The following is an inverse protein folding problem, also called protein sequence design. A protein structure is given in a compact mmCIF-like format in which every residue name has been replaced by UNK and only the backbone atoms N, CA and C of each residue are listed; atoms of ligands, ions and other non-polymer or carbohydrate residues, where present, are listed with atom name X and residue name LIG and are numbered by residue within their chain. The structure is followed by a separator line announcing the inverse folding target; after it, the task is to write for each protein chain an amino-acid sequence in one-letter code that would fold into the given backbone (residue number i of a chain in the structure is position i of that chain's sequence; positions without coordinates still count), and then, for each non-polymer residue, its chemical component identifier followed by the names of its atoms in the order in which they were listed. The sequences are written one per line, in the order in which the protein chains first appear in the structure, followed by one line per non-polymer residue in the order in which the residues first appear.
data_IF_445457998893
#
_entry.id   IF_445457998893
#
_cell.length_a   1.000
_cell.length_b   1.000
_cell.length_c   1.000
_cell.angle_alpha   90.00
_cell.angle_beta   90.00
_cell.angle_gamma   90.00
#
_symmetry.space_group_name_H-M   'P 1'
#
loop_
_entity.id
_entity.type
_entity.pdbx_description
1 polymer ?
#
# COMPACT_ATOMS: atom_id res chain seq x y z
N UNK A 1 18.48 18.79 20.21
CA UNK A 1 19.56 18.17 19.61
C UNK A 1 19.99 19.67 18.22
N UNK A 2 21.50 19.69 18.33
CA UNK A 2 21.79 21.07 17.74
C UNK A 2 22.87 20.16 16.31
N UNK A 3 23.04 18.79 16.39
CA UNK A 3 23.85 17.85 15.68
C UNK A 3 23.08 17.37 14.60
N UNK A 4 22.74 17.50 13.23
CA UNK A 4 22.11 16.80 12.23
C UNK A 4 22.46 15.48 12.24
N UNK A 5 21.89 14.54 11.85
CA UNK A 5 21.69 12.97 11.43
C UNK A 5 22.36 12.71 9.94
N UNK A 6 24.14 12.36 10.12
CA UNK A 6 24.88 12.64 8.53
C UNK A 6 24.07 10.71 7.77
N UNK A 7 23.25 11.38 6.86
CA UNK A 7 22.77 10.65 5.55
C UNK A 7 24.24 9.93 4.97
N UNK A 8 24.61 8.92 4.85
CA UNK A 8 25.94 8.31 4.12
C UNK A 8 25.63 9.09 2.58
N UNK A 9 26.08 9.46 2.20
CA UNK A 9 25.81 9.71 0.57
C UNK A 9 25.67 8.31 -0.43
N UNK A 10 24.68 8.13 -1.10
CA UNK A 10 24.88 7.36 -2.01
C UNK A 10 25.78 7.56 -3.75
N UNK A 11 26.83 6.77 -3.57
CA UNK A 11 27.60 6.49 -4.33
C UNK A 11 27.40 5.60 -5.03
N UNK A 12 26.48 6.11 -6.59
CA UNK A 12 26.52 5.30 -7.98
C UNK A 12 28.00 5.21 -8.51
N UNK A 13 29.15 4.84 -8.10
CA UNK A 13 30.38 4.89 -8.81
C UNK A 13 31.31 3.67 -9.10
N UNK A 14 32.02 3.09 -10.01
CA UNK A 14 32.18 1.82 -10.31
C UNK A 14 34.27 2.12 -10.30
N UNK A 15 34.43 1.34 -9.39
CA UNK A 15 36.42 1.35 -9.82
C UNK A 15 36.92 0.01 -10.31
N UNK A 16 37.19 0.41 -11.82
CA UNK A 16 38.02 -0.65 -12.45
C UNK A 16 39.39 -0.87 -12.26
N UNK A 17 39.93 -1.95 -11.54
CA UNK A 17 41.11 -2.85 -11.83
C UNK A 17 41.71 -2.53 -13.07
N UNK A 18 42.95 -2.62 -13.40
CA UNK A 18 44.00 -2.49 -12.07
C UNK A 18 44.25 -1.54 -11.21
N UNK A 19 44.03 -0.03 -12.06
CA UNK A 19 44.25 1.17 -12.17
C UNK A 19 43.45 1.85 -10.88
N UNK A 20 42.32 1.20 -10.42
CA UNK A 20 40.97 1.89 -9.36
C UNK A 20 41.15 2.71 -10.10
N UNK A 21 40.76 3.37 -11.01
CA UNK A 21 39.90 4.55 -11.67
C UNK A 21 38.37 4.17 -11.35
N UNK A 22 38.22 5.76 -11.08
CA UNK A 22 36.67 5.66 -10.27
C UNK A 22 35.65 6.36 -11.46
N UNK A 23 34.85 5.61 -12.49
CA UNK A 23 33.66 6.14 -13.07
C UNK A 23 32.53 6.12 -12.29
N UNK A 24 32.11 7.21 -12.45
CA UNK A 24 30.34 7.77 -11.85
C UNK A 24 29.98 7.60 -13.11
N UNK A 25 28.58 6.80 -12.56
CA UNK A 25 27.40 7.09 -13.26
C UNK A 25 27.06 8.18 -14.22
N UNK A 26 27.11 8.19 -15.64
CA UNK A 26 26.75 9.76 -16.14
C UNK A 26 25.09 10.23 -15.93
N UNK A 27 24.61 11.12 -15.30
CA UNK A 27 23.80 11.32 -14.69
C UNK A 27 22.82 11.85 -16.08
N UNK A 28 23.25 11.86 -17.34
CA UNK A 28 22.41 12.70 -19.07
C UNK A 28 22.23 11.28 -19.28
N UNK A 29 22.72 9.86 -18.87
CA UNK A 29 22.55 8.44 -19.78
C UNK A 29 21.57 7.66 -19.22
N UNK A 30 20.87 8.37 -18.13
CA UNK A 30 19.38 7.32 -17.65
C UNK A 30 18.51 8.41 -16.96
N UNK A 31 17.25 8.36 -16.58
CA UNK A 31 16.09 8.70 -16.31
C UNK A 31 16.06 9.47 -15.16
N UNK A 32 15.80 10.43 -14.65
CA UNK A 32 15.80 11.15 -13.07
C UNK A 32 15.06 10.42 -12.08
N UNK A 33 14.41 9.68 -12.15
CA UNK A 33 13.76 8.63 -11.02
C UNK A 33 14.36 7.36 -10.76
N UNK A 34 15.84 6.81 -11.62
CA UNK A 34 16.67 5.83 -10.99
C UNK A 34 16.99 6.11 -9.64
N UNK A 35 17.43 7.57 -9.26
CA UNK A 35 17.52 7.84 -7.89
C UNK A 35 16.83 8.65 -7.33
N UNK A 36 15.26 8.44 -7.34
CA UNK A 36 14.39 9.40 -6.56
C UNK A 36 14.14 8.32 -5.92
N UNK A 37 13.86 6.87 -5.57
CA UNK A 37 13.73 5.82 -4.58
C UNK A 37 14.49 5.32 -3.89
N UNK A 38 15.65 5.23 -4.65
CA UNK A 38 16.86 4.96 -3.64
C UNK A 38 17.32 5.81 -2.53
N UNK A 39 17.31 7.51 -2.97
CA UNK A 39 17.53 8.58 -2.07
C UNK A 39 17.16 8.25 -0.86
N UNK A 40 15.53 8.07 -1.34
CA UNK A 40 14.57 8.19 -0.94
C UNK A 40 14.55 7.28 0.41
N UNK A 41 15.04 5.70 -0.07
CA UNK A 41 15.18 4.69 1.20
C UNK A 41 16.44 4.64 1.88
N UNK A 42 17.50 5.17 1.26
CA UNK A 42 18.53 6.09 2.08
C UNK A 42 18.48 6.63 3.50
N UNK A 43 17.41 7.67 2.76
CA UNK A 43 17.50 8.51 3.74
C UNK A 43 16.14 8.35 5.47
N UNK A 44 15.31 7.41 4.78
CA UNK A 44 14.73 6.42 5.30
C UNK A 44 15.62 5.68 6.30
N UNK A 45 16.77 4.68 5.24
CA UNK A 45 17.79 4.13 6.40
C UNK A 45 17.94 4.63 7.67
N UNK A 46 18.65 6.25 7.23
CA UNK A 46 19.46 7.07 8.28
C UNK A 46 18.35 7.35 9.34
N UNK A 47 16.84 7.73 8.96
CA UNK A 47 15.88 7.97 10.00
C UNK A 47 16.08 6.77 11.16
N UNK A 48 15.84 5.37 10.39
CA UNK A 48 15.45 3.84 11.26
C UNK A 48 16.99 4.35 12.08
N UNK A 49 17.85 4.68 11.90
CA UNK A 49 19.29 3.99 12.72
C UNK A 49 19.35 5.23 13.79
N UNK A 50 18.39 5.54 14.15
CA UNK A 50 18.15 6.81 15.67
C UNK A 50 17.95 5.88 16.56
N UNK A 51 18.52 5.05 16.82
CA UNK A 51 18.00 4.09 17.45
C UNK A 51 18.76 3.54 18.56
N UNK A 52 18.21 4.05 20.21
CA UNK A 52 18.00 3.72 21.32
C UNK A 52 19.19 4.39 22.19
N UNK A 53 19.78 5.55 21.66
CA UNK A 53 20.47 6.81 22.69
C UNK A 53 19.47 7.44 23.33
N UNK A 54 19.69 7.31 24.99
CA UNK A 54 19.22 7.59 25.75
C UNK A 54 19.43 9.57 25.77
N UNK A 55 18.69 10.37 25.01
CA UNK A 55 18.64 11.78 25.27
C UNK A 55 18.22 11.97 23.40
N UNK A 56 18.02 11.43 23.04
CA UNK A 56 18.21 11.77 21.15
C UNK A 56 16.20 11.93 21.12
N UNK A 57 15.72 13.79 21.57
CA UNK A 57 14.36 13.54 21.63
C UNK A 57 14.41 14.66 20.03
N UNK A 58 13.55 14.08 18.85
CA UNK A 58 13.28 14.56 18.02
C UNK A 58 11.87 15.52 18.25
N UNK A 59 12.87 17.04 18.12
CA UNK A 59 11.89 18.27 18.16
C UNK A 59 11.54 18.54 16.80
N UNK A 60 10.42 18.85 16.69
CA UNK A 60 9.82 20.02 15.78
C UNK A 60 10.47 20.84 15.08
N UNK A 61 11.34 21.29 15.81
CA UNK A 61 12.62 22.45 15.59
C UNK A 61 14.10 21.74 14.77
N UNK A 62 14.28 20.40 15.54
CA UNK A 62 15.38 20.03 14.63
C UNK A 62 14.64 18.84 13.35
N UNK A 63 13.86 18.38 13.11
CA UNK A 63 13.23 18.21 11.55
C UNK A 63 12.87 19.56 10.91
N UNK A 64 12.64 20.83 10.99
CA UNK A 64 12.96 21.84 10.30
C UNK A 64 14.41 22.28 9.38
N UNK A 65 15.25 21.74 10.78
CA UNK A 65 16.60 22.57 10.79
C UNK A 65 17.57 21.61 9.55
N UNK A 66 16.92 20.12 9.53
CA UNK A 66 17.28 18.95 8.67
C UNK A 66 17.16 19.58 6.89
N UNK A 67 15.49 20.04 7.36
CA UNK A 67 15.40 20.91 5.89
C UNK A 67 15.95 21.77 5.46
N UNK A 68 15.96 22.54 6.04
CA UNK A 68 16.85 24.03 6.07
C UNK A 68 18.51 24.04 5.40
N UNK A 69 18.97 22.86 6.06
CA UNK A 69 20.24 22.38 6.08
C UNK A 69 20.69 21.61 4.76
N UNK A 70 19.39 20.34 4.53
CA UNK A 70 19.38 19.61 2.86
C UNK A 70 19.46 21.05 1.91
N UNK A 71 18.92 22.22 1.79
CA UNK A 71 18.51 23.20 1.24
C UNK A 71 19.65 24.12 1.05
N UNK A 72 20.28 24.24 1.88
CA UNK A 72 21.09 25.13 1.89
C UNK A 72 22.70 24.69 1.53
N UNK A 73 23.08 23.67 1.81
CA UNK A 73 24.66 22.82 1.71
C UNK A 73 24.49 22.34 -0.30
N UNK A 74 23.12 22.16 -1.11
CA UNK A 74 22.85 21.91 -2.29
C UNK A 74 23.26 20.35 -2.59
N UNK A 75 23.76 20.18 -1.46
CA UNK A 75 24.14 18.18 -1.41
C UNK A 75 22.72 17.65 -0.84
N UNK A 76 22.05 18.33 -0.37
CA UNK A 76 20.45 17.31 0.04
C UNK A 76 19.39 17.22 -1.11
N UNK A 77 19.83 16.33 -1.57
CA UNK A 77 18.14 15.52 -2.35
C UNK A 77 16.98 15.54 -1.94
N UNK A 78 15.79 16.54 -2.42
CA UNK A 78 14.91 16.30 -1.51
C UNK A 78 14.00 15.03 -1.32
N UNK A 79 14.41 14.32 -1.76
CA UNK A 79 13.99 12.72 -2.17
C UNK A 79 14.47 11.79 -1.26
N UNK A 80 16.20 12.54 -0.70
CA UNK A 80 16.27 11.82 0.61
C UNK A 80 15.57 12.44 2.04
N UNK A 81 15.14 13.77 1.86
CA UNK A 81 14.72 14.50 3.06
C UNK A 81 13.65 14.12 2.97
N UNK A 82 12.59 13.81 2.16
CA UNK A 82 11.52 13.08 1.99
C UNK A 82 11.74 11.57 2.65
N UNK A 83 12.50 10.82 2.45
CA UNK A 83 12.57 9.45 3.00
C UNK A 83 13.25 9.64 4.31
N UNK A 84 13.52 10.37 4.90
CA UNK A 84 14.16 10.58 5.99
C UNK A 84 12.95 11.07 7.46
N UNK A 85 12.10 12.12 6.59
CA UNK A 85 10.39 12.24 7.61
C UNK A 85 10.07 11.20 7.61
N UNK A 86 9.55 9.83 6.23
CA UNK A 86 8.90 8.65 6.53
C UNK A 86 9.67 8.11 7.13
N UNK A 87 10.80 8.02 7.49
CA UNK A 87 11.53 6.82 8.40
C UNK A 87 11.04 7.52 9.72
N UNK A 88 11.27 8.67 10.15
CA UNK A 88 10.90 9.13 11.85
C UNK A 88 9.35 8.84 11.74
N UNK A 89 8.87 9.19 10.82
CA UNK A 89 7.61 8.70 10.71
C UNK A 89 6.72 7.67 11.41
N UNK A 90 7.61 6.29 10.64
CA UNK A 90 7.72 4.76 11.25
C UNK A 90 7.84 4.52 12.63
N UNK A 91 8.58 5.25 12.97
CA UNK A 91 8.84 5.26 14.71
C UNK A 91 8.26 6.06 15.20
N UNK A 92 7.23 7.07 15.10
CA UNK A 92 6.23 7.44 15.68
C UNK A 92 6.43 8.71 16.08
N UNK A 93 7.96 9.43 15.63
CA UNK A 93 8.19 10.35 16.13
C UNK A 93 7.83 11.72 15.24
N UNK A 94 7.08 11.53 14.51
CA UNK A 94 6.32 12.73 13.45
C UNK A 94 5.40 13.22 14.59
N UNK A 95 5.07 12.54 15.67
CA UNK A 95 3.68 13.09 16.71
C UNK A 95 4.00 14.65 17.01
N UNK A 96 5.41 15.34 17.11
CA UNK A 96 5.65 16.37 17.00
C UNK A 96 5.35 17.69 16.02
N UNK A 97 5.05 16.83 14.91
CA UNK A 97 4.63 17.71 13.85
C UNK A 97 3.04 18.39 13.78
N UNK A 98 2.99 19.85 14.03
CA UNK A 98 1.25 19.62 13.58
C UNK A 98 1.10 19.33 12.04
N UNK A 99 0.02 19.40 12.00
CA UNK A 99 -0.81 19.63 10.26
C UNK A 99 -0.59 20.48 9.64
N UNK A 100 -0.33 21.75 10.04
CA UNK A 100 -0.38 22.67 9.27
C UNK A 100 1.09 22.82 8.70
N UNK A 101 2.21 22.02 9.44
CA UNK A 101 3.67 21.57 8.73
C UNK A 101 3.50 20.56 7.99
N UNK A 102 2.44 20.00 8.07
CA UNK A 102 2.43 18.72 6.64
C UNK A 102 2.07 19.46 5.72
N UNK A 103 1.06 20.46 5.72
CA UNK A 103 0.39 20.97 4.36
C UNK A 103 1.70 22.40 3.47
N UNK A 104 2.63 22.20 4.61
CA UNK A 104 4.37 23.24 3.82
C UNK A 104 4.52 22.03 3.11
N UNK A 105 4.83 20.85 3.29
CA UNK A 105 5.68 19.92 2.98
C UNK A 105 4.68 19.54 1.48
N UNK A 106 3.68 19.46 1.78
CA UNK A 106 2.64 18.92 0.75
C UNK A 106 2.94 19.74 -0.07
N UNK A 107 2.63 21.13 -0.24
CA UNK A 107 2.54 22.30 -1.64
C UNK A 107 3.61 22.94 -2.11
N UNK A 108 4.81 21.65 -1.79
CA UNK A 108 6.01 21.63 -2.43
C UNK A 108 5.77 20.71 -3.74
N UNK A 109 4.66 20.05 -4.10
CA UNK A 109 4.12 18.91 -4.95
C UNK A 109 4.85 18.18 -5.58
N UNK A 110 6.22 17.64 -4.74
CA UNK A 110 6.71 16.59 -5.11
C UNK A 110 6.40 15.22 -4.54
N UNK A 111 6.27 14.31 -5.45
CA UNK A 111 5.55 13.00 -5.24
C UNK A 111 6.50 12.29 -3.94
N UNK A 112 7.64 12.07 -3.61
CA UNK A 112 8.26 11.11 -2.56
C UNK A 112 7.99 11.37 -1.20
N UNK A 113 7.60 13.16 -1.18
CA UNK A 113 7.23 13.89 -0.21
C UNK A 113 6.21 13.93 0.56
N UNK A 114 5.21 14.01 -0.45
CA UNK A 114 3.62 13.55 -0.07
C UNK A 114 3.51 12.35 0.34
N UNK A 115 4.31 11.24 -0.30
CA UNK A 115 4.09 10.01 -0.06
C UNK A 115 5.02 10.10 1.48
N UNK A 116 6.06 10.15 1.47
CA UNK A 116 6.65 10.37 2.99
C UNK A 116 5.14 10.73 4.01
N UNK A 117 4.99 12.36 3.81
CA UNK A 117 4.48 13.00 5.03
C UNK A 117 2.94 12.41 5.28
N UNK A 118 2.40 11.73 4.12
CA UNK A 118 1.00 10.95 4.52
C UNK A 118 1.03 9.60 5.23
N UNK A 119 2.28 9.10 4.78
CA UNK A 119 2.91 7.61 5.02
C UNK A 119 3.44 7.61 6.69
N UNK A 120 3.91 8.35 6.93
CA UNK A 120 4.59 8.73 8.38
C UNK A 120 3.73 9.64 9.20
N UNK A 121 2.79 10.38 9.17
CA UNK A 121 2.20 10.56 9.80
C UNK A 121 1.05 9.48 10.39
N UNK A 122 0.60 9.17 9.19
CA UNK A 122 -0.34 7.96 9.65
C UNK A 122 0.65 6.65 10.34
N UNK A 123 1.32 6.42 9.98
CA UNK A 123 2.40 5.12 10.78
C UNK A 123 2.52 6.42 12.12
N UNK A 124 2.80 7.04 12.33
CA UNK A 124 2.73 7.78 14.31
C UNK A 124 1.52 7.39 14.60
N UNK A 125 0.66 7.92 14.32
CA UNK A 125 -0.63 7.87 14.65
C UNK A 125 -1.63 6.40 14.50
N UNK A 126 -0.51 5.31 14.37
CA UNK A 126 -2.05 4.02 14.16
C UNK A 126 -3.19 3.75 15.03
N UNK A 127 -4.42 3.74 14.64
CA UNK A 127 -5.16 3.30 15.14
C UNK A 127 -6.28 4.23 15.98
N UNK A 128 -5.30 6.33 15.48
CA UNK A 128 -5.62 7.03 16.39
C UNK A 128 -7.27 7.69 16.06
N UNK A 129 -7.74 7.13 15.11
CA UNK A 129 -8.56 7.64 14.11
C UNK A 129 -8.93 9.31 13.68
N UNK A 130 -7.83 10.07 13.43
CA UNK A 130 -7.44 11.04 13.86
C UNK A 130 -7.93 11.84 12.61
N UNK A 131 -9.03 12.92 12.74
CA UNK A 131 -9.84 13.82 11.69
C UNK A 131 -8.87 14.26 10.74
N UNK A 132 -8.20 15.00 11.63
CA UNK A 132 -7.21 15.94 10.27
C UNK A 132 -6.07 15.14 9.69
N UNK A 133 -5.78 14.08 10.02
CA UNK A 133 -4.88 12.72 9.10
C UNK A 133 -5.85 12.48 8.18
N UNK A 134 -7.19 12.08 8.48
CA UNK A 134 -8.52 11.41 7.58
C UNK A 134 -8.39 12.34 6.42
N UNK A 135 -8.84 13.73 6.32
CA UNK A 135 -8.90 14.26 5.52
C UNK A 135 -7.58 14.14 4.76
N UNK A 136 -6.49 15.00 5.65
CA UNK A 136 -5.62 14.95 4.56
C UNK A 136 -5.23 13.91 3.73
N UNK A 137 -4.94 12.09 4.04
CA UNK A 137 -5.18 11.15 3.24
C UNK A 137 -6.59 11.15 2.14
N UNK A 138 -7.59 11.70 2.60
CA UNK A 138 -9.20 11.64 1.77
C UNK A 138 -8.84 12.79 0.59
N UNK A 139 -7.69 13.52 0.49
CA UNK A 139 -8.10 14.69 -0.53
C UNK A 139 -7.04 14.16 -1.88
N UNK A 140 -6.56 13.09 -1.39
CA UNK A 140 -5.55 12.71 -2.48
C UNK A 140 -6.08 10.99 -2.45
N UNK A 141 -7.36 10.78 -2.48
CA UNK A 141 -8.35 9.38 -2.73
C UNK A 141 -8.99 10.18 -3.78
N UNK A 142 -9.11 9.40 -5.31
CA UNK A 142 -9.48 10.04 -6.08
C UNK A 142 -11.25 10.00 -6.12
N UNK A 143 -11.89 9.07 -5.69
CA UNK A 143 -12.99 8.50 -5.19
C UNK A 143 -13.89 9.84 -3.87
N UNK A 144 -12.90 9.96 -3.47
CA UNK A 144 -13.45 11.13 -2.40
C UNK A 144 -13.69 12.78 -2.18
N UNK A 145 -12.80 12.95 -3.62
CA UNK A 145 -12.77 14.01 -3.94
C UNK A 145 -14.67 14.73 -4.79
N UNK A 146 -14.86 15.89 -4.35
CA UNK A 146 -16.12 16.45 -5.07
C UNK A 146 -15.71 16.56 -6.95
N UNK A 147 -17.10 16.16 -7.49
CA UNK A 147 -16.91 16.93 -8.90
C UNK A 147 -16.16 18.10 -9.68
N UNK A 148 -16.23 18.90 -8.36
CA UNK A 148 -15.51 20.27 -9.02
C UNK A 148 -13.95 20.06 -8.64
N UNK A 149 -13.16 19.18 -8.31
CA UNK A 149 -11.73 19.58 -8.29
C UNK A 149 -11.01 18.37 -9.36
N UNK A 150 -12.15 17.97 -10.07
CA UNK A 150 -12.05 17.07 -10.60
C UNK A 150 -10.63 17.23 -12.06
N UNK A 151 -9.81 18.17 -12.01
CA UNK A 151 -8.67 18.27 -12.48
C UNK A 151 -7.61 18.16 -12.04
N UNK A 152 -7.63 17.99 -10.60
CA UNK A 152 -6.43 17.69 -9.58
C UNK A 152 -5.79 16.61 -10.19
N UNK A 153 -4.91 16.24 -10.91
CA UNK A 153 -3.93 14.94 -11.20
C UNK A 153 -3.12 14.36 -9.68
N UNK A 154 -3.46 13.37 -9.20
CA UNK A 154 -2.45 12.99 -8.25
C UNK A 154 -1.70 11.74 -8.88
N UNK A 155 -0.62 11.69 -8.17
CA UNK A 155 0.15 10.43 -8.67
C UNK A 155 0.18 9.31 -7.97
N UNK A 156 -0.07 8.27 -8.72
CA UNK A 156 -0.50 7.12 -8.42
C UNK A 156 0.34 6.65 -6.98
N UNK A 157 1.49 6.82 -6.88
CA UNK A 157 1.88 6.34 -5.99
C UNK A 157 1.73 6.96 -4.70
N UNK A 158 1.38 8.74 -4.62
CA UNK A 158 0.73 9.56 -3.55
C UNK A 158 -0.74 8.69 -3.33
N UNK A 159 -2.05 8.45 -4.53
CA UNK A 159 -3.08 7.52 -4.30
C UNK A 159 -2.75 6.25 -3.11
N UNK A 160 -2.32 5.72 -3.59
CA UNK A 160 -1.83 3.74 -2.97
C UNK A 160 -1.37 4.59 -1.89
N UNK A 161 -0.10 5.07 -1.40
CA UNK A 161 -0.13 5.67 0.19
C UNK A 161 -1.40 5.99 1.15
N UNK A 162 -2.39 7.08 0.33
CA UNK A 162 -3.27 7.99 1.15
C UNK A 162 -3.87 6.59 1.56
N UNK A 163 -4.37 5.69 0.76
CA UNK A 163 -5.51 4.47 0.89
C UNK A 163 -4.79 3.72 2.18
N UNK A 164 -3.02 3.34 1.78
CA UNK A 164 -2.42 2.23 2.83
C UNK A 164 -2.49 3.36 4.40
N UNK A 165 -2.18 4.39 4.16
CA UNK A 165 -2.28 5.38 5.40
C UNK A 165 -3.69 5.71 6.24
N UNK A 166 -4.76 5.69 5.71
CA UNK A 166 -6.42 5.53 6.00
C UNK A 166 -6.56 4.09 6.86
N UNK A 167 -5.68 2.93 6.17
CA UNK A 167 -5.82 1.82 6.61
C UNK A 167 -4.92 1.77 7.81
N UNK A 168 -3.91 2.22 7.97
CA UNK A 168 -3.17 2.29 9.09
C UNK A 168 -4.03 3.29 9.97
N UNK A 169 -4.36 4.63 10.03
CA UNK A 169 -5.16 5.08 11.06
C UNK A 169 -6.50 4.52 11.76
N UNK A 170 -7.02 3.48 10.99
CA UNK A 170 -8.07 2.69 11.21
C UNK A 170 -7.93 1.49 11.51
N UNK A 171 -6.67 1.34 11.63
CA UNK A 171 -6.47 -0.62 12.30
C UNK A 171 -6.74 -0.90 13.11
N UNK A 172 -7.44 -2.07 12.66
CA UNK A 172 -8.12 -2.80 14.20
C UNK A 172 -9.57 -2.12 14.47
N UNK A 173 -10.38 -1.01 14.04
CA UNK A 173 -11.18 -0.44 14.30
C UNK A 173 -12.76 -0.97 14.00
N UNK A 174 -12.67 -2.03 12.78
CA UNK A 174 -14.10 -1.85 12.33
C UNK A 174 -14.72 -0.60 11.81
N UNK A 175 -13.78 0.05 11.61
CA UNK A 175 -14.93 1.33 11.36
C UNK A 175 -15.66 0.99 9.97
N UNK A 176 -16.54 1.18 9.85
CA UNK A 176 -17.40 0.87 9.12
C UNK A 176 -17.58 1.46 7.39
N UNK A 177 -17.68 2.68 7.74
CA UNK A 177 -17.63 3.73 5.97
C UNK A 177 -16.02 3.37 5.72
N UNK A 178 -15.36 3.31 5.97
CA UNK A 178 -13.78 3.18 5.70
C UNK A 178 -13.71 1.47 5.26
N UNK A 179 -14.37 1.03 5.87
CA UNK A 179 -14.53 -0.49 5.01
C UNK A 179 -15.32 -0.45 3.64
N UNK A 180 -16.41 0.01 4.21
CA UNK A 180 -17.36 -0.09 2.45
C UNK A 180 -16.36 1.06 1.83
N UNK A 181 -15.74 1.72 1.94
CA UNK A 181 -14.94 2.33 1.08
C UNK A 181 -13.60 1.68 0.41
N UNK A 182 -13.30 0.91 1.11
CA UNK A 182 -12.06 0.28 0.98
C UNK A 182 -12.17 -1.08 0.00
N UNK A 183 -13.45 -1.80 0.32
CA UNK A 183 -13.80 -2.70 -0.42
C UNK A 183 -14.08 -2.50 -2.14
N UNK A 184 -14.90 -1.07 -1.82
CA UNK A 184 -15.20 -0.67 -3.56
C UNK A 184 -13.96 0.13 -4.21
N UNK A 185 -12.93 0.33 -3.47
CA UNK A 185 -11.78 1.07 -3.98
C UNK A 185 -10.87 -0.55 -4.85
N UNK A 186 -10.42 -1.54 -3.88
CA UNK A 186 -10.39 -2.79 -4.64
C UNK A 186 -10.93 -2.92 -5.65
N UNK A 187 -11.78 -2.77 -6.38
CA UNK A 187 -12.88 -3.03 -7.57
C UNK A 187 -12.95 -2.03 -8.34
N UNK A 188 -12.48 -1.01 -8.01
CA UNK A 188 -12.36 0.35 -8.84
C UNK A 188 -12.46 0.47 -10.15
N UNK A 189 -13.29 0.63 -10.86
CA UNK A 189 -13.43 0.80 -12.47
C UNK A 189 -12.17 1.88 -13.29
N UNK A 190 -11.69 1.10 -14.09
CA UNK A 190 -11.10 2.23 -14.58
C UNK A 190 -11.54 3.57 -15.62
N UNK A 191 -10.56 4.35 -15.06
CA UNK A 191 -10.72 6.09 -15.26
C UNK A 191 -9.83 6.29 -16.21
N UNK A 192 -10.20 7.43 -16.95
CA UNK A 192 -9.11 8.29 -18.11
C UNK A 192 -7.72 9.00 -17.02
N UNK A 193 -8.43 9.10 -15.73
CA UNK A 193 -7.34 10.21 -14.60
C UNK A 193 -6.78 8.91 -13.32
N UNK A 194 -6.99 7.75 -13.58
CA UNK A 194 -6.27 6.62 -12.95
C UNK A 194 -5.82 5.26 -13.77
N UNK A 195 -5.19 5.83 -15.06
CA UNK A 195 -4.58 4.88 -15.90
C UNK A 195 -3.42 3.75 -15.47
N UNK A 196 -2.43 4.55 -14.48
CA UNK A 196 -1.63 4.30 -13.99
C UNK A 196 -1.08 3.54 -12.63
N UNK A 197 -0.69 1.80 -12.56
CA UNK A 197 -0.29 1.52 -11.48
C UNK A 197 -1.65 1.20 -10.70
N UNK A 198 -3.02 0.41 -11.29
CA UNK A 198 -3.99 0.43 -10.84
C UNK A 198 -4.00 -1.00 -10.13
N UNK A 199 -3.04 -2.17 -10.61
CA UNK A 199 -2.77 -3.40 -9.60
C UNK A 199 -2.13 -3.02 -8.42
N UNK A 200 -1.31 -1.53 -8.32
CA UNK A 200 -0.70 -0.92 -6.49
C UNK A 200 -1.54 -0.72 -6.05
N UNK A 201 -2.37 0.26 -6.38
CA UNK A 201 -3.58 0.82 -6.38
C UNK A 201 -4.58 0.06 -5.13
N UNK A 202 -5.29 -1.04 -6.05
CA UNK A 202 -5.82 -2.10 -5.55
C UNK A 202 -5.11 -2.88 -4.67
N UNK A 203 -4.14 -3.19 -4.37
CA UNK A 203 -3.31 -3.93 -3.76
C UNK A 203 -3.14 -3.04 -2.44
N UNK A 204 -3.00 -1.88 -2.28
CA UNK A 204 -2.87 -1.17 -1.26
C UNK A 204 -4.37 -0.86 -0.48
N UNK A 205 -5.63 -0.82 -1.61
CA UNK A 205 -6.94 -0.96 -0.77
C UNK A 205 -6.95 -2.26 -0.26
N UNK A 206 -6.91 -3.78 -0.56
CA UNK A 206 -6.61 -4.67 -0.13
C UNK A 206 -5.92 -4.58 1.39
N UNK A 207 -4.39 -4.18 1.81
CA UNK A 207 -3.91 -3.83 2.40
C UNK A 207 -4.88 -3.10 3.71
N UNK A 208 -4.83 -2.28 3.26
CA UNK A 208 -5.80 -1.31 4.06
C UNK A 208 -6.83 -1.59 4.73
N UNK A 209 -8.05 -2.44 3.90
CA UNK A 209 -8.89 -3.14 4.22
C UNK A 209 -8.56 -3.87 5.11
N UNK A 210 -7.55 -5.08 4.89
CA UNK A 210 -6.98 -5.78 6.31
C UNK A 210 -6.58 -5.35 7.59
N UNK A 211 -5.81 -3.86 7.31
CA UNK A 211 -5.56 -3.65 9.33
C UNK A 211 -6.56 -2.90 9.36
N UNK A 212 -7.66 -2.37 8.95
CA UNK A 212 -9.06 -2.14 9.54
C UNK A 212 -9.97 -2.87 10.51
N UNK A 213 -9.75 -4.42 9.79
CA UNK A 213 -9.92 -5.55 10.11
C UNK A 213 -9.52 -6.34 10.79
N UNK A 214 -8.19 -6.29 10.73
CA UNK A 214 -6.92 -7.49 11.08
C UNK A 214 -7.70 -7.82 11.97
N UNK A 215 -7.78 -9.32 11.75
CA UNK A 215 -7.78 -10.30 12.84
C UNK A 215 -9.27 -10.65 13.62
N UNK A 216 -10.27 -9.49 12.93
CA UNK A 216 -11.42 -9.92 13.95
C UNK A 216 -12.60 -10.75 13.34
N UNK A 217 -12.08 -11.66 11.94
CA UNK A 217 -12.43 -12.77 11.02
C UNK A 217 -14.11 -12.36 10.99
N UNK A 218 -15.15 -13.20 11.14
CA UNK A 218 -16.81 -13.18 10.91
C UNK A 218 -17.00 -12.21 12.13
N UNK A 219 -17.01 -12.19 13.11
CA UNK A 219 -17.33 -11.35 13.70
C UNK A 219 -17.45 -10.31 13.82
N UNK A 220 -16.41 -9.40 13.32
CA UNK A 220 -16.38 -7.91 12.96
C UNK A 220 -17.96 -7.32 13.66
N UNK A 221 -17.88 -6.18 14.47
CA UNK A 221 -18.85 -5.82 15.34
C UNK A 221 -18.90 -4.43 14.01
N UNK A 222 -20.65 -4.55 13.66
CA UNK A 222 -21.28 -3.59 12.63
C UNK A 222 -21.13 -4.30 10.90
N UNK A 223 -20.42 -5.05 11.05
CA UNK A 223 -20.05 -5.64 9.56
C UNK A 223 -20.53 -6.82 9.28
N UNK A 224 -21.48 -7.48 10.07
CA UNK A 224 -21.78 -8.93 9.51
C UNK A 224 -22.39 -8.66 8.21
N UNK A 225 -23.82 -7.74 7.81
CA UNK A 225 -24.48 -7.22 6.75
C UNK A 225 -23.25 -7.10 5.62
N UNK A 226 -22.38 -6.90 5.53
CA UNK A 226 -21.80 -6.40 4.04
C UNK A 226 -21.11 -7.49 3.84
N UNK A 227 -20.91 -8.53 4.75
CA UNK A 227 -20.56 -10.23 3.81
C UNK A 227 -19.31 -9.99 3.49
N UNK A 228 -18.26 -9.51 3.68
CA UNK A 228 -16.82 -9.08 3.37
C UNK A 228 -16.07 -10.27 2.58
N UNK A 229 -16.87 -11.28 3.15
CA UNK A 229 -15.79 -12.71 2.88
C UNK A 229 -16.21 -13.08 1.30
N UNK A 230 -17.27 -12.78 0.87
CA UNK A 230 -18.25 -13.13 -0.11
C UNK A 230 -17.97 -12.11 -1.04
N UNK A 231 -17.79 -10.96 -0.71
CA UNK A 231 -17.11 -10.01 -1.69
C UNK A 231 -15.35 -10.07 -2.24
N UNK A 232 -14.32 -10.51 -1.18
CA UNK A 232 -13.28 -10.86 -1.30
C UNK A 232 -12.98 -12.00 -2.32
N UNK A 233 -13.79 -12.92 -1.72
CA UNK A 233 -13.48 -14.15 -2.61
C UNK A 233 -13.83 -13.74 -4.10
N UNK A 234 -14.84 -12.77 -4.28
CA UNK A 234 -15.03 -12.60 -5.87
C UNK A 234 -14.21 -11.70 -6.17
N UNK A 235 -13.45 -10.67 -6.06
CA UNK A 235 -12.09 -10.39 -6.20
C UNK A 235 -11.40 -11.29 -6.55
N UNK A 236 -10.95 -12.58 -5.59
CA UNK A 236 -10.14 -13.49 -6.04
C UNK A 236 -9.74 -14.23 -7.12
N UNK A 237 -11.48 -14.60 -7.12
CA UNK A 237 -12.33 -15.39 -8.68
C UNK A 237 -12.69 -15.45 -9.37
N UNK A 238 -13.00 -13.83 -9.48
CA UNK A 238 -13.84 -13.21 -10.93
C UNK A 238 -15.11 -13.38 -10.33
N UNK A 239 -16.51 -12.98 -11.31
CA UNK A 239 -17.80 -12.99 -11.50
C UNK A 239 -18.37 -11.85 -11.77
N UNK A 240 -19.78 -11.74 -12.34
CA UNK A 240 -20.34 -10.65 -12.01
C UNK A 240 -20.33 -9.56 -11.59
N UNK A 241 -20.37 -8.20 -12.07
CA UNK A 241 -20.06 -6.91 -11.11
C UNK A 241 -21.57 -7.06 -10.08
N UNK A 242 -21.25 -6.64 -8.95
CA UNK A 242 -22.38 -6.89 -7.85
C UNK A 242 -22.65 -5.12 -6.76
N UNK A 243 -23.50 -4.94 -7.12
CA UNK A 243 -23.68 -3.86 -6.09
C UNK A 243 -23.13 -3.58 -4.77
N UNK A 244 -22.69 -2.45 -4.36
CA UNK A 244 -21.79 -2.89 -2.64
C UNK A 244 -22.61 -3.00 -1.98
N UNK A 245 -23.00 -3.15 -0.73
CA UNK A 245 -23.97 -3.17 0.52
C UNK A 245 -23.58 -1.76 0.97
N UNK A 246 -24.08 -0.57 1.45
CA UNK A 246 -23.53 0.56 1.94
C UNK A 246 -24.41 1.80 1.56
N UNK A 247 -23.78 2.60 2.09
CA UNK A 247 -24.31 4.23 1.97
C UNK A 247 -23.65 4.87 1.25
N UNK A 248 -22.42 4.59 0.78
CA UNK A 248 -21.43 4.94 -0.18
C UNK A 248 -21.30 4.78 -1.68
N UNK A 249 -22.53 4.05 -1.92
CA UNK A 249 -22.71 3.59 -3.69
C UNK A 249 -24.03 4.25 -3.69
N UNK A 250 -25.04 5.28 -3.03
CA UNK A 250 -26.27 5.32 -2.91
C UNK A 250 -26.95 5.56 -4.54
N UNK A 251 -26.30 5.60 -5.29
CA UNK A 251 -27.35 5.84 -6.57
C UNK A 251 -26.53 4.66 -7.80
N UNK A 252 -26.86 3.74 -7.96
CA UNK A 252 -26.54 2.74 -9.44
C UNK A 252 -26.60 3.75 -10.66
N UNK A 253 -26.83 4.57 -10.68
CA UNK A 253 -26.85 5.81 -11.79
C UNK A 253 -25.87 6.75 -11.93
N UNK A 254 -25.62 7.16 -10.31
CA UNK A 254 -24.63 8.40 -9.82
C UNK A 254 -23.52 8.07 -8.95
N UNK A 255 -23.02 6.64 -9.19
CA UNK A 255 -22.16 6.32 -8.52
C UNK A 255 -20.99 6.69 -9.24
N UNK A 256 -19.51 6.82 -8.30
CA UNK A 256 -18.33 7.69 -9.20
C UNK A 256 -17.97 7.11 -10.02
N UNK A 257 -18.64 5.52 -10.09
CA UNK A 257 -18.28 5.01 -11.92
C UNK A 257 -19.19 4.70 -12.77
N UNK A 258 -20.24 5.50 -12.77
CA UNK A 258 -21.51 5.45 -13.46
C UNK A 258 -21.49 7.03 -14.53
N UNK A 259 -20.34 7.50 -14.15
CA UNK A 259 -20.64 8.34 -15.28
C UNK A 259 -19.85 7.98 -16.55
N UNK A 260 -20.89 8.24 -18.06
CA UNK A 260 -19.98 7.53 -19.24
C UNK A 260 -19.36 8.64 -19.54
N UNK A 261 -18.93 9.78 -19.17
CA UNK A 261 -17.95 10.59 -18.69
C UNK A 261 -16.22 10.24 -18.37
N UNK A 262 -16.80 8.80 -17.75
CA UNK A 262 -15.57 8.04 -17.10
C UNK A 262 -15.23 7.63 -17.07
N UNK A 263 -15.43 6.52 -18.19
CA UNK A 263 -14.97 5.11 -18.65
C UNK A 263 -13.63 5.68 -19.74
N UNK A 264 -12.88 4.88 -19.21
CA UNK A 264 -11.39 4.95 -20.07
C UNK A 264 -11.50 4.85 -21.66
N UNK A 265 -11.13 5.36 -21.98
CA UNK A 265 -10.81 5.54 -23.34
C UNK A 265 -9.31 4.68 -24.37
N UNK A 266 -8.55 4.52 -23.12
CA UNK A 266 -7.56 3.42 -23.17
C UNK A 266 -7.47 2.08 -22.68
N UNK A 267 -8.62 1.57 -21.86
CA UNK A 267 -9.01 0.36 -20.94
C UNK A 267 -10.31 -0.13 -21.45
N UNK A 268 -10.39 -1.19 -21.89
CA UNK A 268 -11.53 -2.20 -22.06
C UNK A 268 -11.63 -3.23 -21.41
N UNK A 269 -12.25 -3.56 -20.16
CA UNK A 269 -12.57 -4.60 -19.08
C UNK A 269 -13.34 -5.04 -19.90
N UNK A 270 -13.56 -6.83 -19.60
CA UNK A 270 -14.59 -7.59 -20.29
C UNK A 270 -15.98 -7.36 -19.02
N UNK A 271 -17.29 -7.64 -19.49
CA UNK A 271 -17.76 -7.94 -18.29
C UNK A 271 -17.97 -8.57 -17.15
N UNK A 272 -17.36 -7.94 -15.56
CA UNK A 272 -17.60 -8.44 -14.44
C UNK A 272 -15.98 -7.92 -13.80
N UNK A 273 -15.74 -8.85 -12.89
CA UNK A 273 -14.87 -8.50 -11.97
C UNK A 273 -13.27 -8.67 -12.31
N UNK A 274 -12.36 -7.94 -13.06
CA UNK A 274 -10.93 -7.79 -13.45
C UNK A 274 -9.97 -8.54 -12.47
N UNK A 275 -9.69 -9.67 -12.01
CA UNK A 275 -9.15 -10.49 -11.74
C UNK A 275 -7.62 -10.15 -11.36
N UNK A 276 -6.61 -9.96 -12.74
CA UNK A 276 -5.60 -9.26 -12.98
C UNK A 276 -5.49 -8.01 -11.99
N UNK A 277 -6.12 -7.32 -11.43
CA UNK A 277 -6.25 -6.52 -10.65
C UNK A 277 -6.63 -6.44 -9.38
N UNK A 278 -7.40 -7.29 -9.19
CA UNK A 278 -8.54 -7.18 -7.92
C UNK A 278 -7.96 -8.52 -6.58
N UNK A 279 -7.15 -9.63 -7.45
CA UNK A 279 -7.23 -10.82 -7.02
C UNK A 279 -5.70 -10.50 -5.56
N UNK A 280 -5.10 -9.96 -5.87
CA UNK A 280 -3.80 -10.01 -5.03
C UNK A 280 -4.09 -9.05 -3.58
N UNK A 281 -5.05 -8.01 -3.67
CA UNK A 281 -5.81 -7.06 -2.69
C UNK A 281 -6.64 -7.90 -2.22
N UNK A 282 -7.51 -8.57 -2.75
CA UNK A 282 -8.76 -9.01 -1.91
C UNK A 282 -7.96 -10.55 -1.17
N UNK A 283 -7.06 -11.37 -1.79
CA UNK A 283 -6.57 -12.02 -1.35
C UNK A 283 -5.59 -11.94 0.36
N UNK A 284 -5.28 -10.66 0.24
CA UNK A 284 -4.62 -9.94 1.39
C UNK A 284 -5.35 -9.41 2.47
N UNK A 285 -6.39 -8.81 1.84
CA UNK A 285 -7.34 -8.53 2.66
C UNK A 285 -8.04 -9.40 2.96
N UNK A 286 -8.44 -10.73 2.69
CA UNK A 286 -8.83 -11.69 3.64
C UNK A 286 -8.32 -12.46 4.64
N UNK A 287 -7.13 -12.56 3.96
CA UNK A 287 -5.76 -13.04 4.78
C UNK A 287 -5.57 -12.18 6.65
N UNK A 288 -5.61 -11.03 6.07
CA UNK A 288 -5.41 -9.78 6.81
C UNK A 288 -6.68 -9.84 8.35
N UNK A 289 -7.68 -10.14 7.23
CA UNK A 289 -9.26 -10.38 8.05
C UNK A 289 -9.49 -11.44 9.21
N UNK A 290 -8.93 -12.68 8.74
CA UNK A 290 -8.87 -14.00 9.17
C UNK A 290 -7.70 -14.47 10.11
N UNK A 291 -6.83 -13.28 10.24
CA UNK A 291 -5.75 -13.86 10.38
C UNK A 291 -5.71 -14.48 11.59
N UNK A 292 -4.99 -15.75 11.77
CA UNK A 292 -4.89 -16.40 13.10
C UNK A 292 -6.28 -16.87 13.41
N UNK A 293 -7.14 -16.81 12.89
CA UNK A 293 -8.64 -17.37 12.70
C UNK A 293 -9.02 -18.54 13.10
N UNK A 294 -8.24 -19.42 12.40
CA UNK A 294 -8.61 -20.84 11.70
C UNK A 294 -9.45 -21.29 11.21
N UNK A 295 -9.88 -20.10 10.58
CA UNK A 295 -11.50 -20.41 9.87
C UNK A 295 -11.26 -20.99 8.82
N UNK A 296 -11.71 -22.60 8.93
CA UNK A 296 -11.40 -23.56 7.55
C UNK A 296 -12.49 -23.45 6.85
N UNK A 297 -13.45 -22.75 6.89
CA UNK A 297 -14.95 -22.39 5.91
C UNK A 297 -14.26 -20.88 4.91
N UNK A 298 -13.61 -20.72 5.60
CA UNK A 298 -12.83 -19.04 4.36
C UNK A 298 -11.45 -20.13 3.65
N UNK A 299 -10.55 -20.36 4.30
CA UNK A 299 -9.81 -20.83 4.31
C UNK A 299 -10.19 -21.76 2.97
N UNK A 300 -10.95 -22.99 3.06
CA UNK A 300 -10.79 -23.75 1.95
C UNK A 300 -11.82 -22.94 0.65
N UNK A 301 -12.50 -22.12 1.05
CA UNK A 301 -13.32 -21.12 -0.15
C UNK A 301 -11.69 -20.49 -1.04
N UNK A 302 -10.43 -20.23 -0.51
CA UNK A 302 -9.44 -19.78 -1.26
C UNK A 302 -8.97 -21.05 -2.05
N UNK A 303 -9.26 -21.15 -3.58
CA UNK A 303 -8.66 -22.19 -4.12
C UNK A 303 -7.65 -22.17 -5.25
N UNK A 304 -7.08 -22.57 -4.15
CA UNK A 304 -5.38 -23.33 -4.99
C UNK A 304 -5.76 -24.05 -6.09
N UNK A 305 -5.36 -24.25 -7.38
CA UNK A 305 -5.38 -25.16 -8.43
C UNK A 305 -4.71 -26.40 -7.93
N UNK A 306 -5.66 -27.60 -8.04
CA UNK A 306 -5.59 -28.81 -8.17
C UNK A 306 -4.81 -29.70 -9.47
N UNK A 307 -4.94 -28.76 -10.64
CA UNK A 307 -4.50 -29.76 -11.56
C UNK A 307 -3.99 -28.42 -13.09
N UNK A 308 -3.27 -29.41 -13.85
CA UNK A 308 -2.60 -28.76 -15.01
C UNK A 308 -3.97 -27.44 -15.24
N UNK A 309 -5.04 -28.04 -16.07
CA UNK A 309 -6.19 -27.21 -16.41
C UNK A 309 -6.00 -26.05 -15.40
N UNK A 310 -6.26 -25.82 -14.07
CA UNK A 310 -6.63 -24.69 -13.31
C UNK A 310 -5.35 -23.57 -13.20
N UNK A 311 -3.97 -24.47 -13.16
CA UNK A 311 -2.91 -23.54 -13.50
C UNK A 311 -2.89 -22.57 -14.69
N UNK A 312 -3.43 -23.13 -15.46
CA UNK A 312 -3.46 -22.32 -16.76
C UNK A 312 -3.97 -21.07 -16.84
N UNK A 313 -5.20 -20.94 -15.84
CA UNK A 313 -6.02 -19.53 -15.89
C UNK A 313 -5.67 -18.80 -14.45
N UNK A 314 -4.55 -19.47 -13.86
CA UNK A 314 -3.82 -18.67 -12.76
C UNK A 314 -2.42 -18.22 -12.88
N UNK A 315 -2.26 -16.86 -12.38
CA UNK A 315 -0.74 -16.41 -12.75
C UNK A 315 0.40 -17.06 -11.01
N UNK A 316 1.37 -17.61 -11.47
CA UNK A 316 1.90 -18.14 -10.75
C UNK A 316 2.04 -17.18 -8.77
N UNK A 317 2.36 -16.13 -9.23
CA UNK A 317 2.29 -15.27 -8.17
C UNK A 317 0.85 -14.92 -7.40
N UNK A 318 -0.59 -15.23 -8.06
CA UNK A 318 -1.45 -15.38 -7.33
C UNK A 318 -1.76 -16.74 -6.86
N UNK A 319 -1.07 -17.59 -7.01
CA UNK A 319 -1.24 -19.14 -6.28
C UNK A 319 -0.57 -19.09 -5.50
N UNK A 320 0.98 -18.94 -5.40
CA UNK A 320 1.38 -18.27 -4.44
C UNK A 320 0.96 -17.24 -3.06
N UNK A 321 0.39 -16.22 -3.68
CA UNK A 321 -0.77 -15.26 -2.60
C UNK A 321 -1.48 -16.01 -1.74
N UNK A 322 -2.28 -16.69 -2.54
CA UNK A 322 -3.79 -17.40 -2.25
C UNK A 322 -3.00 -18.37 -1.45
N UNK A 323 -2.08 -19.43 -1.34
CA UNK A 323 -1.37 -20.37 -0.89
C UNK A 323 -1.13 -19.39 0.61
N UNK A 324 -0.46 -18.69 0.70
CA UNK A 324 -0.18 -17.68 1.48
C UNK A 324 -1.10 -17.15 2.68
N UNK A 325 -1.96 -16.97 1.99
CA UNK A 325 -3.19 -16.07 2.54
C UNK A 325 -4.09 -17.54 3.56
N UNK A 326 -3.95 -18.27 3.41
CA UNK A 326 -4.27 -19.93 3.93
C UNK A 326 -3.48 -19.88 4.78
N UNK A 327 -2.52 -19.94 4.60
CA UNK A 327 -1.34 -20.54 6.14
C UNK A 327 -1.44 -19.53 6.99
N UNK A 328 -1.86 -17.84 6.71
CA UNK A 328 -1.99 -16.84 7.41
C UNK A 328 -3.28 -16.97 8.11
N UNK A 329 -4.67 -17.66 7.54
CA UNK A 329 -5.64 -17.69 8.27
C UNK A 329 -5.29 -19.24 9.17
N UNK A 330 -4.63 -20.33 8.87
CA UNK A 330 -4.59 -21.30 9.40
C UNK A 330 -3.54 -21.63 10.14
N UNK A 331 -2.99 -20.07 10.81
CA UNK A 331 -1.98 -19.76 11.51
C UNK A 331 -1.55 -21.09 12.51
N UNK A 332 -2.45 -21.65 13.13
CA UNK A 332 -1.92 -22.96 13.99
C UNK A 332 -1.29 -24.51 13.37
N UNK A 333 -1.58 -24.54 12.08
CA UNK A 333 -1.26 -26.04 11.73
C UNK A 333 0.35 -25.27 10.97
N UNK A 334 1.29 -24.34 11.34
CA UNK A 334 1.95 -23.96 10.41
C UNK A 334 3.69 -24.43 11.61
N UNK A 335 4.00 -25.88 10.84
CA UNK A 335 5.83 -26.00 11.29
C UNK A 335 6.55 -26.01 10.66
N UNK A 336 7.82 -25.47 11.53
CA UNK A 336 8.98 -25.61 10.96
C UNK A 336 9.73 -26.39 10.45
N UNK A 337 8.97 -26.99 9.22
CA UNK A 337 9.89 -28.16 8.78
C UNK A 337 9.67 -28.11 6.88
N UNK A 338 10.66 -28.64 6.42
CA UNK A 338 10.63 -28.79 4.74
C UNK A 338 9.18 -29.67 4.64
N UNK A 339 9.17 -30.59 5.34
CA UNK A 339 8.13 -31.66 4.85
C UNK A 339 6.59 -30.85 5.03
N UNK A 340 6.41 -29.78 5.83
CA UNK A 340 4.95 -28.94 5.95
C UNK A 340 5.33 -27.87 5.14
N UNK A 341 6.23 -27.32 4.46
CA UNK A 341 6.41 -26.52 3.37
C UNK A 341 6.13 -27.62 1.78
N UNK A 342 6.54 -28.25 2.04
CA UNK A 342 6.41 -29.52 0.43
C UNK A 342 4.47 -30.04 0.66
N UNK A 343 4.75 -30.42 2.26
CA UNK A 343 3.14 -30.74 1.99
C UNK A 343 1.91 -29.66 1.66
N UNK A 344 2.40 -28.54 1.43
CA UNK A 344 1.48 -27.17 0.99
C UNK A 344 1.16 -27.48 -0.52
N UNK A 345 2.55 -27.96 -1.05
CA UNK A 345 2.00 -27.99 -2.81
C UNK A 345 1.20 -29.05 -2.92
N UNK A 346 0.23 -28.58 -4.25
CA UNK A 346 -0.47 -29.67 -4.70
C UNK A 346 0.20 -30.91 -5.15
N UNK A 347 -0.70 -32.31 -4.81
CA UNK A 347 0.04 -33.30 -5.40
C UNK A 347 0.22 -33.64 -6.89
N UNK A 348 -0.21 -32.89 -7.56
CA UNK A 348 -0.08 -32.74 -9.01
C UNK A 348 0.86 -32.27 -9.42
N UNK A 349 1.74 -31.49 -8.95
CA UNK A 349 2.77 -30.39 -9.22
C UNK A 349 4.37 -31.39 -8.89
N UNK A 350 4.20 -32.34 -7.53
CA UNK A 350 5.08 -33.06 -7.31
C UNK A 350 5.35 -34.78 -8.56
N UNK A 351 3.97 -34.80 -9.17
CA UNK A 351 4.22 -35.27 -10.45
C UNK A 351 4.98 -34.62 -12.05
N UNK A 352 4.72 -33.40 -12.21
CA UNK A 352 5.35 -32.61 -13.54
C UNK A 352 7.16 -32.76 -13.26
N UNK A 353 7.91 -32.26 -11.99
CA UNK A 353 9.22 -32.74 -12.16
C UNK A 353 10.14 -34.02 -12.40
N UNK A 354 9.03 -35.11 -12.26
CA UNK A 354 9.48 -36.13 -13.17
C UNK A 354 9.12 -36.27 -14.91
N UNK A 355 8.71 -35.33 -15.38
CA UNK A 355 8.32 -35.40 -16.87
C UNK A 355 9.76 -34.58 -17.55
#
# INVERSE_FOLDING_TARGET
PTELLPAPPLTLAGRFPPQAAVVALDPGQHGPELHAWAEFANGAAAALQLGGAPGAEVTRGWILHHRAEASASGQGSAHAHAGFLCGLGLRGALRVLPVADCYRYLRLQHDTTSVAVVLGMAASHVGSMDAGLTRMCCVHIPSMLPATYSDMEVASPVQCTAVLSLGLLFARSAHRMMTELLVAEIGRRPSDRALHDREGYSLAAGFALGCICLGLGADAPGLADLHLHTWLLRYIHGGPTMPMPGAATQDPKAGPNHDPATCSSLITEPDGINVSVTSPGGCIALALIFLRTNCEAVASRIVIPQNVFQLDYIRPDFAMLRLLARCLIMWDDIEASDGWVESQLPPFLAQLDYI
#
